data_IF_204570882737
#
_entry.id   IF_204570882737
#
_cell.length_a   1.000
_cell.length_b   1.000
_cell.length_c   1.000
_cell.angle_alpha   90.00
_cell.angle_beta   90.00
_cell.angle_gamma   90.00
#
_symmetry.space_group_name_H-M   'P 1'
#
loop_
_entity.id
_entity.type
_entity.pdbx_description
1 polymer ?
#
# COMPACT_ATOMS: atom_id res chain seq x y z
N UNK A 1 -14.99 50.35 -4.89
CA UNK A 1 -14.58 49.51 -3.77
C UNK A 1 -13.27 48.51 -4.38
N UNK A 2 -11.68 48.66 -3.96
CA UNK A 2 -10.42 47.92 -4.47
C UNK A 2 -10.45 46.74 -3.65
N UNK A 3 -9.73 45.94 -4.53
CA UNK A 3 -9.79 44.19 -3.72
C UNK A 3 -9.05 44.56 -2.62
N UNK A 4 -8.38 45.17 -2.06
CA UNK A 4 -7.95 44.90 -0.60
C UNK A 4 -9.49 45.38 0.36
N UNK A 5 -9.94 46.33 -0.15
CA UNK A 5 -11.24 46.39 1.12
C UNK A 5 -12.19 45.43 0.95
N UNK A 6 -12.43 45.04 -0.35
CA UNK A 6 -13.41 43.62 -0.55
C UNK A 6 -12.88 42.31 0.11
N UNK A 7 -11.56 42.69 0.38
CA UNK A 7 -10.75 41.34 1.20
C UNK A 7 -10.90 41.60 3.06
N UNK A 8 -10.76 42.78 3.56
CA UNK A 8 -10.78 43.62 5.02
C UNK A 8 -12.15 43.63 5.11
N UNK A 9 -13.00 43.48 3.77
CA UNK A 9 -14.52 43.44 4.10
C UNK A 9 -15.19 42.30 4.44
N UNK A 10 -14.68 42.02 3.63
CA UNK A 10 -15.30 40.15 3.76
C UNK A 10 -14.86 39.30 4.83
N UNK A 11 -13.70 39.54 5.42
CA UNK A 11 -12.71 39.52 6.45
C UNK A 11 -13.31 39.36 7.92
N UNK A 12 -13.82 40.97 8.17
CA UNK A 12 -14.83 41.32 9.14
C UNK A 12 -16.15 40.59 9.17
N UNK A 13 -16.49 40.60 7.86
CA UNK A 13 -18.19 39.62 8.14
C UNK A 13 -18.05 38.34 8.13
N UNK A 14 -17.08 38.20 8.03
CA UNK A 14 -16.89 36.41 8.31
C UNK A 14 -16.76 36.50 9.78
N UNK A 15 -15.71 37.46 10.58
CA UNK A 15 -15.81 37.30 11.76
C UNK A 15 -17.36 37.52 12.36
N UNK A 16 -17.93 38.28 11.65
CA UNK A 16 -19.31 38.91 12.59
C UNK A 16 -20.31 37.76 12.62
N UNK A 17 -20.35 36.83 11.97
CA UNK A 17 -20.93 35.69 11.58
C UNK A 17 -20.76 34.20 11.73
N UNK A 18 -20.39 33.99 12.69
CA UNK A 18 -19.23 32.68 13.48
C UNK A 18 -20.75 31.55 13.30
N UNK A 19 -21.56 31.60 13.47
CA UNK A 19 -22.66 30.54 13.06
C UNK A 19 -22.58 29.62 11.74
N UNK A 20 -22.67 30.53 11.11
CA UNK A 20 -22.16 30.32 9.42
C UNK A 20 -21.10 29.52 8.91
N UNK A 21 -20.25 30.47 9.38
CA UNK A 21 -18.23 30.38 8.95
C UNK A 21 -18.49 28.98 9.94
N UNK A 22 -18.73 28.66 11.31
CA UNK A 22 -18.70 27.12 12.04
C UNK A 22 -19.47 26.13 11.43
N UNK A 23 -20.41 25.97 10.54
CA UNK A 23 -21.32 25.46 10.02
C UNK A 23 -20.40 24.79 8.48
N UNK A 24 -20.05 25.74 7.97
CA UNK A 24 -19.17 25.57 6.84
C UNK A 24 -17.89 24.93 6.55
N UNK A 25 -17.14 25.36 7.98
CA UNK A 25 -15.80 25.41 8.77
C UNK A 25 -15.77 23.75 9.11
N UNK A 26 -17.06 23.42 9.63
CA UNK A 26 -17.43 21.82 9.76
C UNK A 26 -17.71 20.96 8.90
N UNK A 27 -18.55 21.40 7.69
CA UNK A 27 -18.62 20.75 6.45
C UNK A 27 -17.41 20.46 5.87
N UNK A 28 -16.81 21.55 5.54
CA UNK A 28 -15.61 21.13 4.75
C UNK A 28 -14.55 20.39 5.61
N UNK A 29 -14.70 20.62 6.99
CA UNK A 29 -13.51 19.53 7.68
C UNK A 29 -13.90 17.89 7.61
N UNK A 30 -15.41 17.74 7.97
CA UNK A 30 -16.21 16.21 7.37
C UNK A 30 -15.67 15.69 5.83
N UNK A 31 -15.88 16.41 5.04
CA UNK A 31 -15.66 16.44 3.73
C UNK A 31 -14.07 15.87 3.03
N UNK A 32 -13.26 16.58 3.96
CA UNK A 32 -11.68 16.78 3.43
C UNK A 32 -11.38 15.48 4.31
N UNK A 33 -11.65 14.98 5.57
CA UNK A 33 -11.60 13.87 6.78
C UNK A 33 -12.19 12.88 6.00
N UNK A 34 -13.35 12.65 5.06
CA UNK A 34 -13.79 11.49 5.15
C UNK A 34 -13.08 10.91 3.60
N UNK A 35 -12.83 12.16 3.16
CA UNK A 35 -12.31 11.95 1.79
C UNK A 35 -10.76 11.10 1.72
N UNK A 36 -10.18 11.70 2.96
CA UNK A 36 -8.70 11.00 2.68
C UNK A 36 -8.71 9.70 3.72
N UNK A 37 -10.19 9.03 4.59
CA UNK A 37 -10.14 8.07 5.29
C UNK A 37 -10.43 6.72 4.50
N UNK A 38 -11.37 7.17 3.09
CA UNK A 38 -11.98 6.31 2.25
C UNK A 38 -10.67 6.57 0.86
N UNK A 39 -10.00 7.48 0.20
CA UNK A 39 -8.79 7.17 -0.91
C UNK A 39 -7.78 7.17 -0.24
N UNK A 40 -7.42 7.55 0.95
CA UNK A 40 -5.83 7.70 1.92
C UNK A 40 -5.50 6.33 1.89
N UNK A 41 -6.20 5.32 2.37
CA UNK A 41 -6.13 3.73 2.61
C UNK A 41 -5.52 3.17 1.29
N UNK A 42 -6.39 3.82 0.23
CA UNK A 42 -6.32 2.68 -1.44
C UNK A 42 -4.92 3.24 -2.03
N UNK A 43 -4.21 4.14 -2.02
CA UNK A 43 -3.05 5.31 -2.09
C UNK A 43 -2.18 4.46 -1.27
N UNK A 44 -2.11 4.74 -0.19
CA UNK A 44 -0.95 3.52 0.61
C UNK A 44 -0.46 2.07 0.24
N UNK A 45 -1.96 1.09 -0.12
CA UNK A 45 -1.88 0.20 -0.77
C UNK A 45 -1.07 -0.36 -2.33
N UNK A 46 -1.20 1.36 -3.07
CA UNK A 46 -1.12 1.39 -4.43
C UNK A 46 0.54 1.28 -4.26
N UNK A 47 1.22 2.18 -3.24
CA UNK A 47 2.87 2.36 -3.25
C UNK A 47 2.92 1.14 -2.84
N UNK A 48 2.82 0.68 -1.75
CA UNK A 48 3.45 -0.43 -1.32
C UNK A 48 3.46 -1.63 -2.30
N UNK A 49 2.63 -1.94 -3.16
CA UNK A 49 2.75 -2.97 -3.34
C UNK A 49 3.58 -2.54 -5.36
N UNK A 50 3.22 -1.39 -5.65
CA UNK A 50 4.56 -0.82 -6.85
C UNK A 50 6.36 -1.19 -6.16
N UNK A 51 6.49 -0.92 -5.17
CA UNK A 51 7.83 -0.72 -4.60
C UNK A 51 7.71 -2.76 -4.10
N UNK A 52 6.64 -3.32 -3.85
CA UNK A 52 6.88 -4.95 -3.60
C UNK A 52 6.87 -5.57 -5.31
N UNK A 53 6.63 -4.76 -6.05
CA UNK A 53 6.81 -5.40 -7.67
C UNK A 53 8.19 -4.91 -7.88
N UNK A 54 9.02 -3.87 -7.50
CA UNK A 54 10.20 -3.44 -8.14
C UNK A 54 11.09 -4.36 -6.96
N UNK A 55 10.94 -5.27 -5.99
CA UNK A 55 11.96 -5.58 -5.49
C UNK A 55 12.10 -7.47 -6.19
N UNK A 56 13.51 -7.95 -5.72
CA UNK A 56 13.74 -9.11 -6.04
C UNK A 56 12.63 -10.12 -6.31
N UNK A 57 11.75 -10.66 -5.29
CA UNK A 57 11.11 -11.42 -5.27
C UNK A 57 9.70 -11.44 -6.16
N UNK A 58 9.24 -9.54 -6.73
CA UNK A 58 8.90 -9.76 -7.57
C UNK A 58 9.11 -10.81 -8.88
N UNK A 59 10.48 -11.23 -9.14
CA UNK A 59 11.70 -11.41 -10.44
C UNK A 59 11.33 -13.17 -9.78
N UNK A 60 10.87 -13.38 -8.77
CA UNK A 60 10.53 -15.35 -8.52
C UNK A 60 9.32 -15.85 -9.64
N UNK A 61 9.87 -17.35 -10.18
CA UNK A 61 8.78 -18.56 -10.67
C UNK A 61 9.77 -19.43 -9.54
N UNK A 62 8.26 -20.01 -9.20
CA UNK A 62 8.61 -21.25 -7.91
C UNK A 62 7.75 -22.63 -8.96
N UNK A 63 8.26 -23.55 -8.90
CA UNK A 63 7.95 -25.02 -9.18
C UNK A 63 7.75 -25.50 -8.21
N UNK A 64 6.53 -26.29 -8.01
CA UNK A 64 6.29 -27.15 -6.54
C UNK A 64 5.93 -28.63 -7.17
N UNK A 65 6.45 -29.71 -6.99
CA UNK A 65 6.60 -30.83 -7.50
C UNK A 65 5.78 -31.60 -5.70
N UNK A 66 4.92 -31.72 -6.05
CA UNK A 66 4.68 -32.56 -4.17
C UNK A 66 4.79 -33.78 -4.02
N UNK A 67 5.08 -34.33 -4.89
CA UNK A 67 5.92 -36.18 -4.65
C UNK A 67 7.54 -36.25 -5.10
N UNK A 68 7.79 -34.79 -5.21
CA UNK A 68 9.52 -35.13 -5.74
C UNK A 68 9.92 -36.38 -6.47
N UNK A 69 9.20 -35.95 -7.45
CA UNK A 69 10.11 -37.28 -8.33
C UNK A 69 10.16 -36.72 -9.68
N UNK A 70 10.45 -35.70 -10.03
CA UNK A 70 10.24 -34.86 -11.10
C UNK A 70 11.59 -34.28 -11.58
N UNK A 71 11.93 -33.06 -10.11
CA UNK A 71 12.79 -32.26 -10.17
C UNK A 71 14.03 -32.88 -10.03
N UNK A 72 14.96 -33.38 -10.86
CA UNK A 72 16.09 -33.94 -10.23
C UNK A 72 17.24 -33.14 -11.06
N UNK A 73 18.77 -32.93 -9.88
CA UNK A 73 19.80 -32.00 -10.44
C UNK A 73 19.92 -32.26 -12.09
N UNK A 74 19.81 -32.77 -12.85
CA UNK A 74 19.60 -32.68 -14.59
C UNK A 74 18.37 -31.29 -15.30
N UNK A 75 17.93 -31.17 -14.12
CA UNK A 75 16.72 -30.23 -15.01
C UNK A 75 17.14 -29.18 -14.06
N UNK A 76 17.72 -28.87 -12.45
CA UNK A 76 18.15 -28.08 -11.95
C UNK A 76 19.48 -27.21 -12.87
N UNK A 77 20.55 -27.60 -13.34
CA UNK A 77 21.11 -27.52 -14.53
C UNK A 77 20.85 -27.01 -15.46
N UNK A 78 19.99 -27.68 -16.33
CA UNK A 78 19.21 -27.43 -17.63
C UNK A 78 18.34 -25.95 -17.43
N UNK A 79 18.09 -25.60 -16.33
CA UNK A 79 17.44 -24.24 -15.69
C UNK A 79 18.45 -23.32 -15.57
N UNK A 80 19.19 -23.44 -14.34
CA UNK A 80 20.39 -22.65 -14.96
C UNK A 80 21.32 -22.27 -15.64
N UNK A 81 20.97 -22.67 -16.74
CA UNK A 81 21.99 -22.85 -18.32
C UNK A 81 21.44 -21.30 -19.22
N UNK A 82 20.17 -21.47 -18.42
CA UNK A 82 19.25 -20.78 -19.35
C UNK A 82 19.72 -19.21 -19.15
N UNK A 83 20.00 -17.89 -20.18
CA UNK A 83 20.42 -17.27 -20.26
C UNK A 83 19.60 -16.16 -19.33
N UNK A 84 18.10 -16.52 -19.41
CA UNK A 84 17.14 -15.56 -18.54
C UNK A 84 17.11 -15.09 -17.30
N UNK A 85 17.75 -16.43 -16.66
CA UNK A 85 17.90 -17.07 -15.46
C UNK A 85 19.40 -16.75 -15.10
N UNK A 86 18.44 -15.65 -13.50
CA UNK A 86 19.81 -15.25 -12.74
C UNK A 86 20.53 -16.24 -11.71
N UNK A 87 19.17 -16.82 -11.41
CA UNK A 87 19.68 -17.66 -9.72
C UNK A 87 18.59 -18.61 -9.87
N UNK A 88 18.79 -20.29 -9.43
CA UNK A 88 18.32 -21.45 -9.57
C UNK A 88 18.38 -22.04 -8.17
N UNK A 89 17.25 -22.53 -7.28
CA UNK A 89 17.80 -23.09 -6.43
C UNK A 89 16.43 -23.70 -6.12
N UNK A 90 17.02 -25.19 -6.16
CA UNK A 90 16.51 -26.35 -5.77
C UNK A 90 15.97 -26.88 -4.02
N UNK A 91 14.84 -27.42 -3.36
CA UNK A 91 14.95 -27.72 -2.33
C UNK A 91 14.44 -28.90 -2.61
N UNK A 92 14.42 -29.88 -0.97
CA UNK A 92 13.35 -31.31 -0.94
C UNK A 92 12.06 -30.79 -0.16
N UNK A 93 11.31 -31.76 0.07
CA UNK A 93 10.40 -32.04 1.10
C UNK A 93 11.11 -31.35 2.06
N UNK A 94 10.89 -30.32 3.41
CA UNK A 94 11.21 -30.12 4.91
C UNK A 94 11.03 -31.52 5.59
N UNK A 95 11.97 -32.01 6.14
CA UNK A 95 12.40 -33.05 7.19
C UNK A 95 12.32 -32.14 8.40
N UNK A 96 11.56 -32.13 9.94
CA UNK A 96 11.60 -31.63 11.06
C UNK A 96 13.11 -32.09 11.53
N UNK A 97 13.30 -31.49 12.22
CA UNK A 97 14.74 -31.81 13.08
C UNK A 97 14.71 -31.31 14.40
N UNK A 98 15.01 -32.08 15.64
CA UNK A 98 15.38 -31.35 16.79
C UNK A 98 16.73 -31.14 17.19
N UNK A 99 17.06 -30.47 18.21
CA UNK A 99 18.24 -30.31 18.78
C UNK A 99 18.64 -31.80 19.37
N UNK A 100 19.79 -32.18 19.42
CA UNK A 100 19.54 -33.48 19.77
C UNK A 100 19.97 -33.60 21.33
N UNK A 101 20.50 -32.35 21.99
CA UNK A 101 20.80 -32.55 23.32
C UNK A 101 19.71 -31.95 24.03
N UNK A 102 18.49 -31.42 23.53
CA UNK A 102 17.47 -31.23 24.23
C UNK A 102 16.07 -32.47 23.64
N UNK A 103 16.14 -33.20 22.60
CA UNK A 103 15.71 -34.34 21.92
C UNK A 103 14.13 -33.70 21.65
N UNK A 104 13.26 -34.75 22.33
CA UNK A 104 12.01 -34.20 22.01
C UNK A 104 11.23 -32.89 22.96
N UNK A 105 11.96 -32.48 23.60
CA UNK A 105 11.25 -31.31 24.18
C UNK A 105 12.01 -30.04 23.69
N UNK A 106 12.84 -30.11 22.13
CA UNK A 106 13.04 -29.39 21.35
C UNK A 106 12.10 -28.69 20.82
N UNK A 107 12.03 -27.20 19.77
CA UNK A 107 11.10 -26.90 19.20
C UNK A 107 11.40 -27.79 17.68
N UNK A 108 11.19 -28.01 17.16
CA UNK A 108 11.29 -29.05 15.18
C UNK A 108 11.66 -27.45 14.95
N UNK A 109 12.38 -27.99 13.96
CA UNK A 109 12.66 -27.10 12.76
C UNK A 109 12.80 -27.68 11.74
N UNK A 110 12.59 -27.12 10.43
CA UNK A 110 12.33 -27.93 8.88
C UNK A 110 14.22 -27.67 8.73
N UNK A 111 14.26 -29.03 8.32
CA UNK A 111 15.20 -29.26 7.60
C UNK A 111 15.46 -29.84 5.84
N UNK A 112 16.38 -29.19 5.05
CA UNK A 112 16.13 -29.23 3.80
C UNK A 112 17.49 -29.05 2.97
N UNK A 113 16.95 -30.51 2.25
CA UNK A 113 18.35 -30.42 1.12
C UNK A 113 18.62 -29.24 -0.15
N UNK A 114 19.28 -28.84 -0.13
CA UNK A 114 19.49 -27.74 -1.47
C UNK A 114 20.63 -28.03 -2.27
N UNK A 115 19.96 -27.62 -3.95
CA UNK A 115 21.18 -27.63 -4.73
C UNK A 115 20.89 -26.17 -5.69
N UNK A 116 22.22 -26.28 -6.56
CA UNK A 116 21.92 -25.17 -7.93
C UNK A 116 22.60 -23.70 -7.20
N UNK A 117 21.88 -22.80 -6.92
CA UNK A 117 22.93 -21.32 -6.60
C UNK A 117 22.90 -21.09 -5.26
N UNK A 118 23.34 -21.77 -4.71
CA UNK A 118 23.38 -22.09 -3.07
C UNK A 118 24.64 -20.67 -1.96
N UNK A 119 25.41 -20.52 -2.80
CA UNK A 119 26.02 -18.96 -2.91
C UNK A 119 25.28 -17.85 -3.11
N UNK A 120 24.81 -17.95 -4.14
CA UNK A 120 24.04 -16.23 -4.45
C UNK A 120 22.86 -16.56 -3.33
N UNK A 121 22.18 -17.51 -3.04
CA UNK A 121 21.01 -17.87 -1.91
C UNK A 121 21.08 -17.22 -0.21
N UNK A 122 22.60 -17.79 -0.38
CA UNK A 122 22.98 -17.72 1.62
C UNK A 122 24.55 -17.32 1.55
N UNK A 123 24.54 -16.36 2.46
CA UNK A 123 25.90 -15.53 3.12
C UNK A 123 26.08 -16.21 4.51
N UNK A 124 27.11 -17.23 4.77
CA UNK A 124 27.75 -17.54 5.76
C UNK A 124 28.37 -16.37 6.86
N UNK A 125 27.09 -16.28 8.07
CA UNK A 125 27.38 -15.68 9.04
C UNK A 125 28.86 -16.07 9.90
N UNK A 126 28.52 -17.43 10.13
CA UNK A 126 29.69 -18.07 10.91
C UNK A 126 29.97 -19.85 10.42
N UNK A 127 31.28 -19.86 10.91
CA UNK A 127 31.79 -21.48 10.33
C UNK A 127 31.94 -21.65 8.99
N UNK A 128 31.03 -22.71 8.08
CA UNK A 128 31.94 -23.16 6.77
C UNK A 128 30.51 -23.98 5.72
N UNK A 129 30.59 -23.91 4.77
CA UNK A 129 30.21 -24.50 4.20
C UNK A 129 29.50 -26.11 4.39
N UNK A 130 28.46 -26.81 4.18
CA UNK A 130 28.07 -28.04 5.18
C UNK A 130 28.70 -29.26 4.16
N UNK A 131 29.63 -30.11 4.28
CA UNK A 131 29.81 -31.48 3.79
C UNK A 131 28.62 -32.28 4.19
N UNK A 132 28.34 -33.07 3.62
CA UNK A 132 27.76 -34.92 3.46
C UNK A 132 27.85 -34.72 5.04
N UNK A 133 26.00 -35.02 5.48
CA UNK A 133 26.29 -34.99 7.33
C UNK A 133 26.22 -34.22 7.66
N UNK A 134 26.74 -32.53 6.97
CA UNK A 134 26.16 -31.18 7.69
C UNK A 134 25.45 -30.68 7.62
N UNK A 135 25.25 -30.14 8.39
CA UNK A 135 23.92 -28.61 8.38
C UNK A 135 24.63 -27.22 9.03
N UNK A 136 24.01 -26.06 8.32
CA UNK A 136 24.44 -24.75 8.74
C UNK A 136 23.15 -24.22 8.95
N UNK A 137 22.84 -23.56 9.85
CA UNK A 137 21.54 -22.74 10.52
C UNK A 137 20.96 -21.77 10.49
N UNK A 138 19.55 -20.84 9.62
CA UNK A 138 19.68 -19.64 9.73
C UNK A 138 19.25 -19.25 10.95
N UNK A 139 19.12 -18.13 11.17
CA UNK A 139 19.04 -17.11 12.57
C UNK A 139 17.60 -17.76 13.52
N UNK A 140 16.79 -17.93 12.71
CA UNK A 140 14.99 -18.46 13.22
C UNK A 140 15.32 -19.78 13.68
N UNK A 141 15.56 -20.39 12.86
CA UNK A 141 16.41 -21.97 12.94
C UNK A 141 16.74 -22.06 14.18
N UNK A 142 18.37 -21.21 14.45
CA UNK A 142 19.07 -21.53 15.73
C UNK A 142 18.50 -20.79 17.24
N UNK A 143 17.41 -19.88 16.83
CA UNK A 143 16.49 -19.39 18.61
C UNK A 143 15.93 -20.58 18.89
N UNK A 144 14.88 -21.36 17.58
CA UNK A 144 14.24 -21.95 17.69
C UNK A 144 14.92 -23.69 18.50
N UNK A 145 15.99 -23.99 18.11
CA UNK A 145 16.62 -25.18 18.62
C UNK A 145 17.51 -24.40 20.11
N UNK A 146 17.62 -23.36 20.30
CA UNK A 146 18.41 -22.85 21.65
C UNK A 146 19.81 -23.31 20.86
N UNK A 147 20.41 -23.13 20.16
CA UNK A 147 21.72 -23.93 19.90
C UNK A 147 22.54 -22.33 20.07
N UNK A 148 23.66 -22.33 21.25
CA UNK A 148 24.12 -21.02 21.35
C UNK A 148 25.90 -20.94 20.53
N UNK A 149 25.82 -20.08 20.05
CA UNK A 149 27.42 -19.88 19.05
C UNK A 149 27.02 -21.00 17.78
N UNK A 150 26.04 -21.25 17.61
CA UNK A 150 25.34 -22.25 15.71
C UNK A 150 26.24 -23.22 16.37
N UNK A 151 27.03 -24.05 17.46
CA UNK A 151 27.57 -25.35 17.19
C UNK A 151 26.76 -26.10 18.14
N UNK A 152 26.27 -28.18 17.83
CA UNK A 152 26.20 -28.97 18.17
C UNK A 152 25.49 -29.85 16.92
N UNK A 153 24.94 -30.93 17.35
CA UNK A 153 24.03 -31.78 16.46
C UNK A 153 22.24 -31.88 16.76
N UNK A 154 22.08 -32.01 15.72
CA UNK A 154 20.55 -32.13 15.08
C UNK A 154 20.20 -33.40 14.61
N UNK A 155 19.18 -33.91 14.98
CA UNK A 155 18.72 -35.28 15.23
C UNK A 155 16.95 -35.62 14.58
N UNK A 156 16.77 -36.38 13.61
CA UNK A 156 15.41 -36.38 13.14
C UNK A 156 14.61 -37.30 13.98
N UNK A 157 13.53 -37.23 13.73
CA UNK A 157 12.47 -38.26 14.62
C UNK A 157 12.84 -40.07 14.25
N UNK A 158 13.73 -40.24 13.17
CA UNK A 158 14.33 -41.37 13.01
C UNK A 158 15.47 -41.60 13.32
N UNK A 159 15.98 -40.70 13.92
CA UNK A 159 17.34 -41.09 14.59
C UNK A 159 18.64 -40.74 13.84
N UNK A 160 18.65 -40.02 12.64
CA UNK A 160 19.74 -39.55 11.93
C UNK A 160 20.03 -38.54 12.46
N UNK A 161 21.57 -37.98 12.41
CA UNK A 161 21.89 -37.00 13.06
C UNK A 161 22.81 -36.03 12.01
N UNK A 162 22.46 -35.10 12.17
CA UNK A 162 23.76 -34.06 11.15
C UNK A 162 24.51 -32.97 12.59
N UNK A 163 25.88 -33.05 11.96
CA UNK A 163 26.41 -31.81 12.51
C UNK A 163 26.13 -30.34 12.21
N UNK A 164 26.46 -29.67 12.86
CA UNK A 164 26.21 -28.48 12.99
C UNK A 164 27.11 -27.50 12.68
N UNK A 165 27.70 -27.12 11.61
CA UNK A 165 29.01 -26.61 11.25
C UNK A 165 29.04 -25.08 11.09
N UNK A 166 27.95 -24.55 11.19
CA UNK A 166 28.02 -22.79 10.74
C UNK A 166 26.30 -22.45 10.86
N UNK A 167 26.40 -20.82 10.58
CA UNK A 167 25.02 -20.30 11.00
C UNK A 167 25.28 -19.60 9.49
N UNK A 168 24.14 -19.14 8.65
CA UNK A 168 23.67 -18.18 7.14
C UNK A 168 23.14 -17.15 7.64
N UNK A 169 22.83 -16.26 7.03
CA UNK A 169 21.86 -15.12 6.30
C UNK A 169 21.35 -15.51 5.51
N UNK A 170 20.02 -15.54 4.70
CA UNK A 170 19.46 -16.00 3.46
C UNK A 170 19.51 -14.53 2.83
N UNK A 171 19.53 -14.52 1.50
CA UNK A 171 19.30 -13.29 0.74
C UNK A 171 18.13 -13.42 0.34
N UNK A 172 18.28 -12.32 -0.34
CA UNK A 172 16.55 -12.11 -1.17
C UNK A 172 17.09 -12.41 -2.32
N UNK A 173 15.91 -13.27 -3.10
CA UNK A 173 14.25 -13.48 -2.22
C UNK A 173 14.43 -14.86 -1.25
N UNK A 174 15.42 -15.12 -1.01
CA UNK A 174 15.16 -16.73 -0.14
C UNK A 174 15.32 -16.36 1.03
N UNK A 175 14.73 -15.47 1.59
CA UNK A 175 14.80 -14.50 3.20
C UNK A 175 13.90 -15.68 4.01
N UNK A 176 13.00 -16.72 3.56
CA UNK A 176 12.23 -17.48 4.67
C UNK A 176 13.16 -18.94 4.58
N UNK A 177 14.64 -18.67 4.11
CA UNK A 177 15.41 -19.95 4.67
C UNK A 177 15.82 -19.41 5.56
N UNK A 178 16.01 -18.42 6.36
CA UNK A 178 16.38 -17.94 7.82
C UNK A 178 15.38 -18.90 8.76
N UNK A 179 14.78 -19.59 8.51
CA UNK A 179 13.80 -20.27 9.21
C UNK A 179 14.11 -21.88 9.17
N UNK A 180 15.34 -21.76 8.51
CA UNK A 180 15.48 -23.60 8.33
C UNK A 180 16.80 -23.88 8.47
N UNK A 181 16.89 -25.54 9.01
CA UNK A 181 18.25 -25.92 8.52
C UNK A 181 18.40 -26.15 7.37
N UNK A 182 19.58 -26.28 6.85
CA UNK A 182 20.25 -26.39 5.42
C UNK A 182 21.14 -27.70 5.30
N UNK A 183 20.94 -28.02 4.67
CA UNK A 183 22.20 -29.64 3.76
C UNK A 183 22.67 -29.33 2.55
N UNK A 184 23.60 -29.20 1.98
CA UNK A 184 24.28 -28.80 0.52
C UNK A 184 23.98 -30.78 0.13
N UNK A 185 24.24 -31.19 1.23
CA UNK A 185 24.14 -32.91 0.16
C UNK A 185 23.18 -33.25 -0.57
N UNK A 186 23.65 -33.74 -1.86
CA UNK A 186 22.97 -33.43 -3.00
C UNK A 186 21.75 -35.00 -2.82
N UNK A 187 20.27 -34.18 -2.94
CA UNK A 187 19.39 -34.97 -2.74
C UNK A 187 18.85 -35.94 -4.09
N UNK A 188 18.50 -37.17 -4.41
CA UNK A 188 17.90 -37.78 -5.60
C UNK A 188 16.86 -36.98 -6.51
N UNK A 189 16.09 -35.92 -6.16
CA UNK A 189 14.90 -35.51 -6.44
C UNK A 189 14.89 -34.46 -5.10
N UNK A 190 14.00 -33.16 -5.90
CA UNK A 190 13.88 -32.29 -5.52
C UNK A 190 12.15 -31.72 -5.42
N UNK A 191 11.78 -31.20 -4.38
CA UNK A 191 10.07 -30.90 -4.24
C UNK A 191 9.84 -29.51 -4.60
N UNK A 192 10.90 -28.32 -4.48
CA UNK A 192 10.32 -27.21 -5.00
C UNK A 192 11.93 -27.16 -5.86
N UNK A 193 11.80 -25.97 -7.04
CA UNK A 193 12.46 -25.26 -7.78
C UNK A 193 12.32 -24.11 -7.88
N UNK A 194 12.60 -22.90 -7.09
CA UNK A 194 13.07 -21.50 -6.81
C UNK A 194 13.54 -20.62 -8.27
N UNK A 195 13.07 -20.09 -8.64
CA UNK A 195 13.73 -19.49 -10.27
C UNK A 195 13.64 -17.87 -9.99
N UNK A 196 15.07 -17.36 -10.15
CA UNK A 196 14.66 -15.67 -10.26
C UNK A 196 15.39 -15.30 -11.60
N UNK A 197 14.44 -14.93 -12.26
CA UNK A 197 14.45 -13.99 -13.65
C UNK A 197 15.81 -12.81 -13.14
N UNK A 198 16.49 -12.56 -14.10
CA UNK A 198 17.50 -11.36 -14.49
C UNK A 198 16.50 -10.15 -14.51
N UNK A 199 15.68 -9.88 -14.64
CA UNK A 199 14.96 -8.69 -14.88
C UNK A 199 13.49 -8.84 -14.71
N UNK A 200 12.29 -8.36 -15.00
CA UNK A 200 10.99 -8.67 -14.74
C UNK A 200 10.59 -8.35 -16.31
N UNK A 201 11.58 -7.85 -17.42
CA UNK A 201 10.96 -7.76 -18.80
C UNK A 201 11.02 -9.56 -19.47
N UNK A 202 12.33 -9.81 -18.82
CA UNK A 202 12.38 -11.33 -19.43
C UNK A 202 11.65 -12.65 -18.63
N UNK A 203 10.94 -12.08 -17.62
CA UNK A 203 10.57 -13.18 -16.59
C UNK A 203 9.37 -14.22 -17.42
N UNK A 204 8.65 -13.49 -18.32
CA UNK A 204 7.69 -14.55 -19.02
C UNK A 204 8.07 -14.90 -20.00
N UNK A 205 9.26 -15.02 -20.51
CA UNK A 205 9.95 -15.64 -21.53
C UNK A 205 10.27 -16.91 -20.81
N UNK A 206 11.00 -16.77 -19.54
CA UNK A 206 12.29 -17.75 -18.50
C UNK A 206 10.90 -18.27 -18.00
N UNK A 207 9.70 -17.60 -17.66
CA UNK A 207 8.55 -19.10 -17.42
C UNK A 207 8.20 -19.90 -18.38
N UNK A 208 8.25 -19.51 -19.52
CA UNK A 208 8.11 -20.35 -20.90
C UNK A 208 9.32 -21.62 -20.79
N UNK A 209 10.60 -21.02 -21.10
CA UNK A 209 11.73 -21.68 -21.14
C UNK A 209 11.80 -22.68 -19.94
N UNK A 210 11.67 -22.30 -18.40
CA UNK A 210 11.77 -23.09 -17.35
C UNK A 210 10.72 -24.54 -17.39
N UNK A 211 9.51 -23.58 -17.80
CA UNK A 211 7.94 -24.69 -18.01
C UNK A 211 8.53 -25.96 -19.22
N UNK A 212 8.79 -25.54 -19.98
CA UNK A 212 9.62 -26.14 -21.27
C UNK A 212 10.59 -27.29 -20.64
N UNK A 213 11.41 -26.89 -20.02
CA UNK A 213 12.62 -27.57 -19.83
C UNK A 213 11.95 -28.54 -18.43
N UNK A 214 11.26 -28.35 -17.95
CA UNK A 214 10.89 -28.93 -16.77
C UNK A 214 9.61 -30.34 -17.83
N UNK A 215 9.00 -29.62 -18.65
CA UNK A 215 8.14 -30.56 -18.95
C UNK A 215 6.43 -30.97 -18.59
N UNK A 216 5.63 -31.41 -19.19
CA UNK A 216 4.19 -32.11 -18.63
C UNK A 216 4.59 -33.67 -17.90
N UNK A 217 4.01 -33.95 -17.28
CA UNK A 217 4.50 -35.36 -16.60
C UNK A 217 3.15 -36.04 -16.64
N UNK A 218 2.88 -37.67 -17.42
CA UNK A 218 1.56 -37.73 -17.20
C UNK A 218 1.19 -38.33 -15.78
N UNK A 219 0.07 -37.78 -14.76
CA UNK A 219 -0.27 -38.32 -13.41
C UNK A 219 0.92 -37.14 -12.19
N UNK A 220 1.48 -36.41 -12.24
CA UNK A 220 2.34 -35.46 -12.01
C UNK A 220 1.84 -34.37 -11.99
N UNK A 221 1.37 -33.30 -10.95
CA UNK A 221 1.02 -32.02 -10.86
C UNK A 221 1.92 -31.25 -10.30
N UNK A 222 2.44 -30.31 -11.11
CA UNK A 222 3.70 -29.19 -10.96
C UNK A 222 2.89 -27.94 -10.85
N UNK A 223 3.10 -27.88 -9.53
CA UNK A 223 2.12 -26.25 -9.15
C UNK A 223 3.08 -24.91 -9.69
N UNK A 224 2.77 -24.91 -10.56
CA UNK A 224 3.57 -23.03 -11.23
C UNK A 224 2.91 -21.69 -9.77
N UNK A 225 4.21 -21.10 -9.51
CA UNK A 225 3.81 -19.53 -9.00
C UNK A 225 4.30 -19.12 -9.71
N UNK A 226 4.11 -17.78 -10.15
CA UNK A 226 4.57 -16.15 -10.52
C UNK A 226 4.82 -15.07 -9.51
N UNK A 227 5.23 -14.46 -9.10
CA UNK A 227 5.23 -13.33 -8.02
C UNK A 227 4.64 -12.69 -8.71
N UNK A 228 5.28 -12.04 -9.87
CA UNK A 228 4.69 -10.98 -10.77
C UNK A 228 3.31 -11.03 -11.04
N UNK A 229 2.76 -12.47 -11.42
CA UNK A 229 1.76 -12.72 -12.01
C UNK A 229 0.05 -12.39 -11.00
N UNK A 230 0.84 -12.92 -9.75
CA UNK A 230 -0.09 -12.48 -8.94
C UNK A 230 0.07 -11.15 -8.01
N UNK A 231 0.99 -10.20 -8.67
CA UNK A 231 0.62 -9.16 -8.22
C UNK A 231 -0.03 -8.20 -8.92
N UNK A 232 0.87 -8.95 -10.39
CA UNK A 232 -0.50 -7.94 -11.34
C UNK A 232 -1.94 -8.28 -11.48
N UNK A 233 -2.26 -9.33 -10.53
CA UNK A 233 -3.60 -10.12 -10.72
C UNK A 233 -4.49 -8.66 -9.73
N UNK A 234 -3.49 -9.15 -8.44
CA UNK A 234 -3.76 -8.14 -7.22
C UNK A 234 -3.88 -6.44 -7.73
N UNK A 235 -3.13 -5.93 -8.91
CA UNK A 235 -3.17 -4.85 -9.60
C UNK A 235 -4.44 -4.37 -9.92
N UNK A 236 -5.29 -5.51 -10.90
CA UNK A 236 -6.08 -5.67 -11.73
C UNK A 236 -7.44 -5.35 -10.96
N UNK A 237 -7.24 -6.18 -9.63
CA UNK A 237 -8.55 -6.64 -9.02
C UNK A 237 -8.38 -5.01 -8.48
N UNK A 238 -7.22 -4.41 -7.50
CA UNK A 238 -7.16 -3.31 -7.18
C UNK A 238 -7.31 -1.40 -8.08
N UNK A 239 -7.53 -2.04 -9.53
CA UNK A 239 -7.88 -1.46 -10.77
C UNK A 239 -9.20 -0.99 -10.58
N UNK A 240 -9.80 -2.04 -10.57
CA UNK A 240 -11.24 -1.88 -9.97
C UNK A 240 -11.84 -1.41 -8.57
N UNK A 241 -11.30 -1.34 -7.81
CA UNK A 241 -11.17 -1.14 -6.18
C UNK A 241 -10.56 0.70 -6.91
N UNK A 242 -10.02 1.22 -8.23
CA UNK A 242 -9.57 2.61 -7.75
C UNK A 242 -10.21 3.02 -8.48
N UNK A 243 -11.30 2.57 -9.57
CA UNK A 243 -12.42 3.36 -10.23
C UNK A 243 -13.85 3.24 -9.21
N UNK A 244 -14.05 2.56 -8.58
CA UNK A 244 -14.78 2.79 -7.34
C UNK A 244 -14.91 3.84 -6.35
N UNK A 245 -13.23 4.01 -5.73
CA UNK A 245 -12.55 5.39 -5.01
C UNK A 245 -12.67 6.27 -5.81
N UNK A 246 -12.54 6.47 -7.28
CA UNK A 246 -13.14 7.68 -7.50
C UNK A 246 -14.38 8.11 -7.48
N UNK A 247 -15.40 6.95 -7.93
CA UNK A 247 -16.91 6.87 -7.51
C UNK A 247 -16.97 7.81 -6.28
N UNK A 248 -16.71 6.95 -5.10
CA UNK A 248 -17.18 7.64 -3.87
C UNK A 248 -16.58 8.79 -3.56
N UNK A 249 -15.45 9.47 -3.85
CA UNK A 249 -15.00 10.34 -3.94
C UNK A 249 -15.60 11.63 -4.50
N UNK A 250 -16.70 11.21 -6.00
CA UNK A 250 -17.12 12.00 -6.83
C UNK A 250 -18.59 12.11 -5.91
N UNK A 251 -19.19 10.65 -5.21
CA UNK A 251 -20.12 11.13 -4.20
C UNK A 251 -20.33 11.96 -2.93
N UNK A 252 -19.37 11.17 -2.37
CA UNK A 252 -18.67 12.39 -1.10
C UNK A 252 -18.69 13.87 -1.26
N UNK A 253 -18.17 14.04 -2.19
CA UNK A 253 -17.61 15.31 -2.37
C UNK A 253 -18.65 16.03 -3.59
N UNK A 254 -19.70 15.32 -3.75
CA UNK A 254 -20.83 15.54 -4.83
C UNK A 254 -22.08 16.15 -3.45
N UNK A 255 -22.09 14.83 -2.59
CA UNK A 255 -23.05 15.25 -1.38
C UNK A 255 -22.53 16.60 -0.47
N UNK A 256 -21.21 16.92 0.02
CA UNK A 256 -20.76 17.92 0.56
C UNK A 256 -21.13 18.91 -0.26
N UNK A 257 -21.17 19.30 -1.24
CA UNK A 257 -21.46 20.33 -2.13
C UNK A 257 -22.88 20.56 -2.29
N UNK A 258 -23.59 19.77 -2.54
CA UNK A 258 -25.28 19.83 -2.10
C UNK A 258 -25.15 20.61 -0.92
N UNK A 259 -24.89 19.96 0.03
CA UNK A 259 -24.60 20.65 1.55
C UNK A 259 -24.10 21.81 2.02
N UNK A 260 -22.93 22.14 0.98
CA UNK A 260 -22.41 23.61 1.47
C UNK A 260 -23.65 24.44 0.67
N UNK A 261 -24.29 24.60 -1.13
CA UNK A 261 -24.73 25.07 -1.37
C UNK A 261 -25.99 25.41 -0.73
N UNK A 262 -26.48 24.65 0.09
CA UNK A 262 -27.89 24.18 1.01
C UNK A 262 -27.68 25.77 1.93
N UNK A 263 -26.74 25.52 2.97
CA UNK A 263 -26.31 26.41 4.05
C UNK A 263 -25.87 27.43 3.57
N UNK A 264 -25.11 27.87 2.77
CA UNK A 264 -24.95 29.49 1.78
C UNK A 264 -25.76 30.12 1.28
N UNK A 265 -26.73 29.07 0.33
CA UNK A 265 -27.74 29.89 0.28
C UNK A 265 -28.79 30.38 1.48
N UNK A 266 -28.94 29.36 2.22
CA UNK A 266 -29.68 29.45 3.59
C UNK A 266 -29.10 31.41 4.34
N UNK A 267 -27.72 31.28 4.51
CA UNK A 267 -26.85 32.32 4.80
C UNK A 267 -27.09 33.68 3.90
N UNK A 268 -27.37 33.54 2.60
CA UNK A 268 -27.61 34.95 2.19
C UNK A 268 -29.14 35.11 1.77
N UNK A 269 -29.89 34.45 2.38
CA UNK A 269 -31.38 34.54 2.35
C UNK A 269 -31.56 35.48 3.90
N UNK A 270 -31.02 35.12 5.08
CA UNK A 270 -30.70 35.38 6.09
C UNK A 270 -30.24 36.44 6.32
N UNK A 271 -29.64 36.99 5.40
CA UNK A 271 -28.56 38.06 5.26
C UNK A 271 -29.02 39.17 3.96
N UNK A 272 -29.68 38.84 3.55
CA UNK A 272 -30.41 39.62 2.31
C UNK A 272 -31.12 40.90 2.66
N UNK A 273 -30.54 41.35 3.55
CA UNK A 273 -30.88 42.98 3.83
C UNK A 273 -29.62 43.31 4.14
N UNK A 274 -29.04 43.11 4.28
CA UNK A 274 -27.67 43.37 4.47
C UNK A 274 -26.39 43.72 2.81
N UNK A 275 -27.32 42.74 2.49
CA UNK A 275 -26.64 42.58 0.69
C UNK A 275 -27.43 43.52 0.03
N UNK A 276 -28.40 43.92 0.50
CA UNK A 276 -29.23 44.24 -0.54
C UNK A 276 -28.74 46.07 -0.11
N UNK A 277 -28.40 46.50 1.37
CA UNK A 277 -27.94 47.62 1.78
C UNK A 277 -26.12 47.77 1.25
N UNK A 278 -25.63 46.95 1.06
CA UNK A 278 -24.25 47.13 0.19
C UNK A 278 -24.60 47.53 -1.02
N UNK A 279 -25.57 46.76 -1.59
CA UNK A 279 -25.87 46.92 -3.32
C UNK A 279 -26.44 48.65 -3.27
N UNK A 280 -27.34 49.23 -2.65
CA UNK A 280 -27.78 50.40 -2.39
C UNK A 280 -26.94 51.32 -2.41
N UNK A 281 -25.59 51.22 -1.60
CA UNK A 281 -24.39 51.68 -1.74
C UNK A 281 -22.95 51.64 -2.17
N UNK A 282 -23.83 51.05 -3.88
CA UNK A 282 -22.76 51.16 -4.71
C UNK A 282 -22.34 50.48 -5.41
N UNK A 283 -21.99 48.95 -4.42
CA UNK A 283 -21.24 47.70 -4.96
C UNK A 283 -21.86 47.34 -5.87
N UNK A 284 -20.91 46.25 -7.17
CA UNK A 284 -21.36 45.83 -8.07
C UNK A 284 -21.51 44.93 -7.90
N UNK A 285 -22.45 44.48 -8.56
CA UNK A 285 -22.95 42.70 -8.65
C UNK A 285 -21.69 41.22 -8.97
N UNK A 286 -20.17 41.71 -9.36
CA UNK A 286 -19.44 40.77 -9.47
C UNK A 286 -19.02 40.94 -8.11
N UNK A 287 -18.26 42.26 -7.45
CA UNK A 287 -18.14 42.33 -5.98
C UNK A 287 -19.10 42.17 -5.04
N UNK A 288 -20.17 41.61 -5.33
CA UNK A 288 -21.47 40.82 -4.08
C UNK A 288 -21.26 39.46 -4.55
N UNK A 289 -20.95 38.87 -5.88
CA UNK A 289 -20.74 37.75 -6.06
C UNK A 289 -19.30 37.43 -5.15
N UNK A 290 -18.32 37.78 -5.54
CA UNK A 290 -16.77 37.92 -4.88
C UNK A 290 -16.67 38.22 -3.61
N UNK A 291 -17.69 38.80 -2.83
CA UNK A 291 -17.85 38.55 -1.53
C UNK A 291 -18.56 37.27 -0.92
N UNK A 292 -19.59 36.88 -1.08
CA UNK A 292 -20.11 35.80 -1.10
C UNK A 292 -19.14 34.48 -0.87
N UNK A 293 -18.26 34.79 -2.02
CA UNK A 293 -16.94 33.67 -2.45
C UNK A 293 -15.93 33.37 -1.08
N UNK A 294 -15.75 34.67 -0.87
CA UNK A 294 -14.74 35.31 -0.03
C UNK A 294 -14.74 34.97 1.42
N UNK A 295 -15.82 34.97 2.05
CA UNK A 295 -16.70 34.57 3.04
C UNK A 295 -16.69 32.79 3.15
N UNK A 296 -16.96 32.42 2.33
CA UNK A 296 -16.84 30.79 1.89
C UNK A 296 -15.49 30.20 1.97
N UNK A 297 -14.56 30.75 1.18
CA UNK A 297 -13.25 30.83 1.11
C UNK A 297 -12.78 30.39 2.70
N UNK A 298 -12.79 32.17 3.58
CA UNK A 298 -11.89 31.70 4.61
C UNK A 298 -12.58 30.27 5.55
N UNK A 299 -13.73 30.50 5.63
CA UNK A 299 -14.23 29.52 6.55
C UNK A 299 -13.90 27.96 6.00
N UNK A 300 -14.15 27.90 4.59
CA UNK A 300 -13.41 26.37 4.15
C UNK A 300 -11.89 25.92 4.08
N UNK A 301 -10.99 27.08 3.72
CA UNK A 301 -9.83 27.12 4.02
C UNK A 301 -9.17 26.55 5.32
N UNK A 302 -10.07 27.39 6.55
CA UNK A 302 -10.07 26.37 8.11
C UNK A 302 -10.51 25.19 8.56
N UNK A 303 -11.96 24.80 8.09
CA UNK A 303 -12.57 23.56 7.97
C UNK A 303 -12.02 22.69 7.53
N UNK A 304 -11.23 22.67 5.89
CA UNK A 304 -10.61 21.98 5.24
C UNK A 304 -9.28 21.22 5.88
N UNK A 305 -8.26 22.40 6.28
CA UNK A 305 -7.00 22.41 7.12
C UNK A 305 -7.28 21.43 8.16
N UNK A 306 -8.44 21.36 9.39
CA UNK A 306 -8.22 21.15 10.00
C UNK A 306 -9.01 19.71 10.02
N UNK A 307 -9.35 19.12 9.05
CA UNK A 307 -10.37 17.87 8.73
C UNK A 307 -9.07 17.38 8.16
N UNK A 308 -8.11 17.84 7.10
CA UNK A 308 -6.83 16.99 6.31
C UNK A 308 -5.93 16.99 7.50
N UNK A 309 -5.86 17.69 8.37
CA UNK A 309 -4.87 17.45 9.36
C UNK A 309 -4.95 16.70 10.27
N UNK A 310 -6.47 17.08 10.82
CA UNK A 310 -6.72 16.09 11.99
C UNK A 310 -7.12 14.41 11.20
N UNK A 311 -6.98 14.19 10.36
CA UNK A 311 -7.56 12.63 9.63
C UNK A 311 -5.97 12.06 9.39
N UNK A 312 -4.96 13.04 8.87
CA UNK A 312 -3.62 12.87 8.98
C UNK A 312 -2.99 12.12 10.02
N UNK A 313 -2.82 12.75 10.65
CA UNK A 313 -2.54 12.47 12.21
C UNK A 313 -3.31 11.27 12.74
N UNK A 314 -4.70 10.97 12.81
CA UNK A 314 -5.77 10.05 12.82
C UNK A 314 -5.02 8.43 12.49
N UNK A 315 -4.58 9.11 11.02
CA UNK A 315 -4.38 7.41 9.82
C UNK A 315 -3.05 7.18 10.29
N UNK A 316 -2.27 8.39 10.57
CA UNK A 316 -0.71 8.03 11.20
C UNK A 316 -0.42 7.15 12.37
N UNK A 317 -1.51 7.53 13.37
CA UNK A 317 -1.62 6.72 14.84
C UNK A 317 -1.86 5.15 14.36
N UNK A 318 -2.56 5.00 13.20
CA UNK A 318 -3.41 3.55 12.98
C UNK A 318 -2.29 3.07 11.60
N UNK A 319 -0.85 3.50 11.71
CA UNK A 319 0.21 3.14 10.93
C UNK A 319 -0.19 2.98 9.31
N UNK A 320 -1.41 4.18 9.48
CA UNK A 320 -1.17 3.91 7.78
C UNK A 320 -0.83 5.85 6.80
N UNK A 321 0.39 5.44 6.71
CA UNK A 321 1.17 6.71 5.80
C UNK A 321 0.60 6.88 4.57
N UNK A 322 -0.20 8.22 4.53
CA UNK A 322 -0.72 8.92 3.58
C UNK A 322 0.32 9.87 2.80
N UNK A 323 0.26 9.41 1.91
CA UNK A 323 1.37 11.08 1.18
C UNK A 323 1.26 11.72 1.06
N UNK A 324 1.67 12.71 1.27
CA UNK A 324 1.42 14.40 1.67
C UNK A 324 0.58 14.99 0.17
N UNK A 325 1.35 14.67 -0.60
CA UNK A 325 0.51 15.25 -2.06
C UNK A 325 -0.55 15.27 -2.50
N UNK A 326 -0.98 13.68 -1.82
CA UNK A 326 -2.46 13.31 -1.63
C UNK A 326 -3.39 14.01 -0.74
N UNK A 327 -2.66 14.53 0.48
CA UNK A 327 -3.47 15.68 1.46
C UNK A 327 -3.96 16.75 1.02
N UNK A 328 -2.31 17.42 0.22
CA UNK A 328 -2.62 18.85 -0.46
C UNK A 328 -3.38 18.88 -1.39
N UNK A 329 -3.74 17.92 -2.23
CA UNK A 329 -4.79 17.92 -3.43
C UNK A 329 -6.18 17.87 -2.80
N UNK A 330 -6.41 16.89 -1.61
CA UNK A 330 -7.58 17.27 -0.74
C UNK A 330 -8.17 18.33 -0.58
N UNK A 331 -7.00 18.95 0.33
CA UNK A 331 -7.10 20.08 0.53
C UNK A 331 -7.92 21.22 -0.61
N UNK A 332 -6.77 20.91 -1.28
CA UNK A 332 -7.46 22.27 -2.22
C UNK A 332 -8.65 21.44 -3.15
N UNK A 333 -9.07 20.56 -3.53
CA UNK A 333 -9.99 19.79 -3.63
C UNK A 333 -11.25 20.14 -3.31
N UNK A 334 -11.56 20.24 -1.79
CA UNK A 334 -12.41 20.52 -1.21
C UNK A 334 -12.43 21.93 -1.07
N UNK A 335 -11.37 22.95 -0.68
CA UNK A 335 -11.30 24.45 -0.50
C UNK A 335 -12.45 25.25 -2.28
N UNK A 336 -11.76 24.53 -2.86
CA UNK A 336 -12.20 24.86 -4.60
C UNK A 336 -13.98 24.20 -4.96
N UNK A 337 -14.04 23.14 -4.29
CA UNK A 337 -15.43 22.57 -4.59
C UNK A 337 -16.45 23.71 -3.60
N UNK A 338 -15.95 23.81 -2.41
CA UNK A 338 -16.86 24.97 -1.62
C UNK A 338 -16.80 25.83 -1.61
N UNK A 339 -16.12 26.61 -2.59
CA UNK A 339 -16.22 27.91 -3.78
C UNK A 339 -17.20 27.96 -4.48
N UNK A 340 -16.66 26.66 -4.96
CA UNK A 340 -17.59 26.39 -6.57
C UNK A 340 -19.05 26.56 -6.35
N UNK A 341 -19.68 25.92 -5.13
CA UNK A 341 -20.96 25.52 -5.02
C UNK A 341 -21.59 26.93 -3.98
N UNK A 342 -20.51 27.48 -3.65
CA UNK A 342 -20.90 28.83 -3.00
C UNK A 342 -21.91 30.12 -4.30
N UNK A 343 -21.33 29.79 -5.80
CA UNK A 343 -21.08 30.54 -6.95
C UNK A 343 -22.61 30.73 -7.19
N UNK A 344 -23.17 29.61 -6.85
CA UNK A 344 -24.66 30.00 -7.51
C UNK A 344 -25.93 30.78 -6.51
N UNK A 345 -25.67 30.54 -4.98
CA UNK A 345 -26.09 31.65 -4.38
C UNK A 345 -25.56 33.30 -4.62
N UNK A 346 -24.14 33.03 -4.75
CA UNK A 346 -23.45 34.42 -4.69
C UNK A 346 -24.16 35.21 -5.85
N UNK A 347 -24.72 34.79 -7.16
CA UNK A 347 -25.48 34.99 -8.30
C UNK A 347 -27.00 35.54 -8.14
N UNK A 348 -27.54 34.29 -7.25
CA UNK A 348 -28.83 34.94 -6.50
C UNK A 348 -28.75 36.18 -5.87
N UNK A 349 -27.77 36.19 -4.89
CA UNK A 349 -27.50 37.48 -3.71
C UNK A 349 -27.83 38.47 -4.91
N UNK A 350 -26.82 38.55 -5.89
CA UNK A 350 -26.24 39.53 -6.70
C UNK A 350 -27.92 40.30 -8.03
N UNK A 351 -28.34 39.50 -8.31
CA UNK A 351 -29.12 39.67 -9.14
C UNK A 351 -30.55 40.00 -7.96
N UNK A 352 -30.74 39.70 -7.31
CA UNK A 352 -32.09 40.42 -6.37
C UNK A 352 -32.15 41.60 -6.06
N UNK A 353 -33.39 42.43 -6.43
CA UNK A 353 -33.56 43.73 -6.52
C UNK A 353 -34.07 43.90 -5.01
N UNK A 354 -32.53 45.38 -4.79
CA UNK A 354 -32.62 46.14 -3.64
C UNK A 354 -33.78 46.61 -2.58
N UNK A 355 -35.02 46.98 -3.91
CA UNK A 355 -35.51 47.69 -3.48
C UNK A 355 -36.78 46.54 -2.84
N UNK A 356 -37.01 45.63 -3.27
CA UNK A 356 -37.95 44.82 -3.33
C UNK A 356 -37.55 43.79 -1.94
N UNK A 357 -36.34 43.70 -1.66
CA UNK A 357 -35.77 42.66 -0.42
C UNK A 357 -36.10 43.66 0.89
N UNK A 358 -35.88 45.24 0.53
CA UNK A 358 -36.30 46.05 1.51
C UNK A 358 -37.58 46.39 2.26
N UNK A 359 -38.31 45.87 1.17
CA UNK A 359 -39.91 46.16 1.30
C UNK A 359 -40.54 44.71 1.81
N UNK A 360 -40.03 43.41 1.71
CA UNK A 360 -40.98 42.03 1.99
C UNK A 360 -40.32 41.50 3.41
N UNK A 361 -39.45 42.30 4.24
CA UNK A 361 -39.02 41.79 5.41
C UNK A 361 -39.52 42.36 6.21
N UNK A 362 -40.16 42.63 6.53
CA UNK A 362 -40.92 43.71 8.22
C UNK A 362 -40.86 42.79 8.93
#
# INVERSE_FOLDING_TARGET
MNIAELLAESWRAFRSSPVAALLIAFLTAGMGAITMASAGSNAATYDSISESLNAPEARTFKLTDGEQQVIGMPIVDSVRSLSSVERALAMTTPQDIVAGNLGQDSTPVPLSHIAGDVDGALTLTSGRMPDPHEVVIGPGALDALRLVDGVGYVESPAGEQWAVVGTFAARPPFTDLNSYAISTEEAGAYARLHVVARSLEVLSGMERDVSDVVGEFPGIEIAKQSAAASAAESLKVMGILRSSGTANVAQTMGAGLLIVFGVVFADVLLHARDLGRRRTLGITRSQLVAFVQLRVAYSALLGAAAGVLGAHIVLATRGVAVPWTFALATFILTVTAAVFAAFTPGVVAAYRDPVTVMRTHM
#
